data_IF_837376860779
#
_entry.id   IF_837376860779
#
_cell.length_a   1.000
_cell.length_b   1.000
_cell.length_c   1.000
_cell.angle_alpha   90.00
_cell.angle_beta   90.00
_cell.angle_gamma   90.00
#
_symmetry.space_group_name_H-M   'P 1'
#
loop_
_entity.id
_entity.type
_entity.pdbx_description
1 polymer ?
#
# COMPACT_ATOMS: atom_id res chain seq x y z
N UNK A 1 29.75 16.32 -4.34
CA UNK A 1 28.44 17.46 -4.70
C UNK A 1 28.01 18.55 -3.92
N UNK A 2 28.01 19.36 -4.03
CA UNK A 2 28.14 20.69 -3.03
C UNK A 2 26.91 21.12 -3.00
N UNK A 3 26.13 20.54 -2.60
CA UNK A 3 24.72 20.40 -2.02
C UNK A 3 23.98 22.07 -2.10
N UNK A 4 24.75 23.05 -1.12
CA UNK A 4 24.27 23.95 -1.11
C UNK A 4 24.65 24.75 -2.54
N UNK A 5 25.32 24.73 -3.08
CA UNK A 5 25.88 25.49 -4.52
C UNK A 5 24.63 25.15 -5.68
N UNK A 6 24.45 23.76 -5.94
CA UNK A 6 23.14 23.08 -6.49
C UNK A 6 22.29 23.69 -5.82
N UNK A 7 21.67 23.99 -4.32
CA UNK A 7 20.74 24.12 -4.04
C UNK A 7 20.38 26.02 -4.53
N UNK A 8 21.50 26.46 -4.88
CA UNK A 8 21.58 28.03 -4.81
C UNK A 8 20.88 28.39 -6.52
N UNK A 9 21.75 27.30 -7.63
CA UNK A 9 21.52 27.53 -8.59
C UNK A 9 19.84 27.09 -9.25
N UNK A 10 19.57 25.88 -8.06
CA UNK A 10 17.72 26.12 -8.17
C UNK A 10 17.05 27.21 -7.98
N UNK A 11 17.17 27.83 -6.61
CA UNK A 11 16.62 28.73 -6.09
C UNK A 11 16.58 29.95 -6.97
N UNK A 12 17.69 29.83 -7.50
CA UNK A 12 17.71 31.24 -8.30
C UNK A 12 16.82 30.80 -10.20
N UNK A 13 17.09 29.66 -10.22
CA UNK A 13 15.72 28.96 -11.44
C UNK A 13 14.13 29.05 -11.29
N UNK A 14 14.12 28.51 -10.08
CA UNK A 14 12.43 28.99 -9.18
C UNK A 14 12.39 30.72 -9.12
N UNK A 15 13.05 31.73 -8.80
CA UNK A 15 12.85 33.07 -8.75
C UNK A 15 12.88 33.66 -10.16
N UNK A 16 13.61 33.48 -10.57
CA UNK A 16 13.60 33.58 -11.92
C UNK A 16 12.08 33.50 -12.92
N UNK A 17 11.46 32.80 -12.52
CA UNK A 17 10.36 32.02 -13.23
C UNK A 17 9.20 32.34 -11.77
N UNK A 18 9.21 32.81 -10.96
CA UNK A 18 8.11 33.16 -9.90
C UNK A 18 7.14 32.09 -9.55
N UNK A 19 7.62 31.19 -10.10
CA UNK A 19 6.87 29.67 -9.43
C UNK A 19 7.09 29.77 -7.88
N UNK A 20 5.75 29.49 -7.72
CA UNK A 20 5.32 28.92 -6.10
C UNK A 20 5.43 27.79 -5.83
N UNK A 21 6.38 27.20 -5.60
CA UNK A 21 6.73 25.74 -5.20
C UNK A 21 6.15 24.97 -4.09
N UNK A 22 5.70 25.89 -3.33
CA UNK A 22 4.71 25.50 -1.85
C UNK A 22 3.73 26.17 -1.57
N UNK A 23 2.75 26.28 -2.40
CA UNK A 23 1.46 27.39 -2.47
C UNK A 23 0.69 27.19 -0.81
N UNK A 24 0.70 25.96 -0.28
CA UNK A 24 0.23 25.59 1.35
C UNK A 24 1.29 25.48 2.43
N UNK A 25 1.03 25.68 3.83
CA UNK A 25 2.01 25.40 4.42
C UNK A 25 2.38 23.57 5.01
N UNK A 26 1.34 22.89 4.12
CA UNK A 26 1.44 21.22 4.22
C UNK A 26 2.64 20.77 3.37
N UNK A 27 3.04 22.10 2.24
CA UNK A 27 4.38 21.92 1.09
C UNK A 27 6.01 22.90 1.82
N UNK A 28 5.19 23.52 2.34
CA UNK A 28 6.58 24.03 3.15
C UNK A 28 7.17 23.62 4.52
N UNK A 29 6.77 22.82 4.91
CA UNK A 29 6.87 21.79 6.00
C UNK A 29 8.14 20.97 5.51
N UNK A 30 7.78 20.04 4.86
CA UNK A 30 8.44 19.11 3.76
C UNK A 30 9.74 19.70 2.59
N UNK A 31 9.65 21.08 2.55
CA UNK A 31 10.21 21.52 1.47
C UNK A 31 11.99 22.03 2.68
N UNK A 32 10.88 22.92 3.77
CA UNK A 32 12.42 23.22 5.03
C UNK A 32 13.02 22.03 5.56
N UNK A 33 11.98 20.86 5.80
CA UNK A 33 12.94 19.70 6.49
C UNK A 33 14.00 19.49 5.22
N UNK A 34 13.79 19.29 3.74
CA UNK A 34 14.24 19.00 3.44
C UNK A 34 16.14 19.58 3.02
N UNK A 35 15.68 20.94 2.72
CA UNK A 35 16.97 21.85 2.63
C UNK A 35 18.01 21.48 4.15
N UNK A 36 17.11 21.55 5.28
CA UNK A 36 17.71 21.55 6.75
C UNK A 36 18.51 20.29 6.54
N UNK A 37 18.13 19.11 6.30
CA UNK A 37 19.09 17.87 6.33
C UNK A 37 20.10 17.80 5.66
N UNK A 38 19.96 18.63 4.39
CA UNK A 38 21.16 18.22 3.13
C UNK A 38 21.67 19.88 3.23
N UNK A 39 21.32 20.77 3.43
CA UNK A 39 22.57 21.61 3.65
C UNK A 39 22.80 22.65 5.36
N UNK A 40 21.86 22.44 6.24
CA UNK A 40 21.94 22.28 7.42
C UNK A 40 21.38 24.33 7.79
N UNK A 41 21.95 24.58 8.62
CA UNK A 41 21.89 25.82 8.90
C UNK A 41 22.12 26.83 7.68
N UNK A 42 23.10 26.56 6.90
CA UNK A 42 23.41 27.26 5.77
C UNK A 42 22.23 27.54 4.53
N UNK A 43 21.36 26.27 4.38
CA UNK A 43 20.53 26.34 3.85
C UNK A 43 19.15 27.23 3.92
N UNK A 44 18.86 28.07 5.23
CA UNK A 44 18.11 29.12 6.24
C UNK A 44 18.01 30.18 5.18
N UNK A 45 18.72 30.33 4.43
CA UNK A 45 18.07 31.91 3.43
C UNK A 45 17.98 31.18 2.65
N UNK A 46 18.10 30.23 1.70
CA UNK A 46 18.11 29.48 0.68
C UNK A 46 16.72 29.27 0.78
N UNK A 47 15.68 29.00 1.51
CA UNK A 47 14.37 28.68 1.91
C UNK A 47 13.92 29.64 2.08
N UNK A 48 14.24 31.00 2.61
CA UNK A 48 13.68 32.47 2.89
C UNK A 48 13.58 32.70 1.58
N UNK A 49 14.22 32.76 0.36
CA UNK A 49 14.03 33.31 -0.93
C UNK A 49 12.96 32.55 -1.52
N UNK A 50 13.27 31.07 -1.13
CA UNK A 50 11.80 30.26 -1.90
C UNK A 50 10.63 30.77 -1.52
N UNK A 51 10.75 31.24 -0.01
CA UNK A 51 9.22 31.19 0.34
C UNK A 51 8.81 32.47 0.64
N UNK A 52 9.53 34.00 0.39
CA UNK A 52 9.39 35.04 0.04
C UNK A 52 8.28 35.31 -1.63
N UNK A 53 8.39 34.40 -2.62
CA UNK A 53 7.82 34.38 -3.76
C UNK A 53 6.00 34.06 -3.35
N UNK A 54 5.88 33.01 -2.51
CA UNK A 54 4.56 33.29 -2.09
C UNK A 54 4.09 34.28 -1.22
N UNK A 55 2.44 34.78 -1.36
CA UNK A 55 1.99 36.36 -0.48
C UNK A 55 1.75 35.76 0.59
N UNK A 56 1.26 34.51 0.85
CA UNK A 56 1.58 34.04 2.47
C UNK A 56 2.86 34.03 3.34
N UNK A 57 3.80 34.76 2.63
CA UNK A 57 5.31 34.53 3.34
C UNK A 57 5.41 35.34 5.08
N UNK A 58 5.22 34.94 6.05
CA UNK A 58 5.75 35.11 7.15
C UNK A 58 7.02 35.16 7.57
N UNK A 59 8.18 36.05 7.59
CA UNK A 59 9.74 35.43 7.89
C UNK A 59 10.10 35.08 9.48
N UNK A 60 9.07 35.22 10.48
CA UNK A 60 9.35 34.87 11.85
C UNK A 60 8.83 33.11 11.72
N UNK A 61 7.80 32.97 10.85
CA UNK A 61 7.10 31.65 11.04
C UNK A 61 7.96 30.50 9.97
N UNK A 62 8.61 31.47 8.88
CA UNK A 62 9.75 30.44 8.07
C UNK A 62 11.11 30.40 8.98
N UNK A 63 11.46 31.12 9.89
CA UNK A 63 12.65 30.86 10.91
C UNK A 63 12.12 29.82 12.12
N UNK A 64 10.97 29.93 12.53
CA UNK A 64 10.81 28.98 13.89
C UNK A 64 10.50 27.33 13.16
N UNK A 65 10.06 27.72 11.80
CA UNK A 65 9.99 26.08 10.73
C UNK A 65 11.13 25.90 10.35
N UNK A 66 12.00 26.39 10.34
CA UNK A 66 13.64 25.53 10.08
C UNK A 66 14.39 25.59 11.27
N UNK A 67 13.78 26.51 12.01
CA UNK A 67 14.74 25.96 13.88
C UNK A 67 14.58 24.69 14.27
N UNK A 68 12.32 24.42 13.69
CA UNK A 68 12.40 23.15 14.16
C UNK A 68 12.94 22.03 13.16
N UNK A 69 13.00 22.49 11.72
CA UNK A 69 13.72 21.42 10.70
C UNK A 69 15.27 20.89 11.32
N UNK A 70 15.72 21.75 11.67
CA UNK A 70 17.09 21.63 12.02
C UNK A 70 17.24 21.37 13.53
N UNK A 71 16.09 21.12 14.42
CA UNK A 71 16.29 19.88 15.33
C UNK A 71 15.17 18.55 15.57
N UNK A 72 14.72 18.91 14.51
CA UNK A 72 13.81 17.91 13.96
C UNK A 72 14.03 16.59 12.71
N UNK A 73 15.03 16.96 12.23
CA UNK A 73 15.36 16.55 10.95
C UNK A 73 15.68 14.74 10.85
N UNK A 74 14.42 13.70 10.38
CA UNK A 74 14.70 12.77 10.34
C UNK A 74 15.29 12.26 9.18
N UNK A 75 15.99 13.22 8.18
CA UNK A 75 16.54 12.44 7.12
C UNK A 75 15.76 11.86 5.93
N UNK A 76 14.47 12.02 6.21
CA UNK A 76 13.43 11.15 5.27
C UNK A 76 12.98 12.46 3.82
N UNK A 77 13.40 13.31 3.90
CA UNK A 77 13.66 14.48 2.82
C UNK A 77 14.90 14.89 2.06
N UNK A 78 15.43 15.05 1.20
CA UNK A 78 16.78 15.28 0.60
C UNK A 78 16.47 16.28 -0.11
N UNK A 79 17.29 16.83 -0.99
CA UNK A 79 17.47 18.02 -2.17
C UNK A 79 16.99 17.78 -2.91
N UNK A 80 16.83 16.19 -3.31
CA UNK A 80 16.43 15.48 -4.72
C UNK A 80 14.62 15.66 -4.63
N UNK A 81 13.73 16.10 -3.38
CA UNK A 81 12.31 16.27 -2.99
C UNK A 81 12.52 17.89 -3.73
N UNK A 82 13.76 18.86 -3.33
CA UNK A 82 13.29 20.23 -3.80
C UNK A 82 13.03 20.11 -5.12
N UNK A 83 13.96 19.49 -5.85
CA UNK A 83 13.70 19.44 -7.46
C UNK A 83 12.25 19.19 -7.69
N UNK A 84 12.26 17.64 -7.06
CA UNK A 84 11.28 17.59 -8.08
C UNK A 84 9.65 18.46 -7.76
N UNK A 85 9.76 19.28 -6.70
CA UNK A 85 8.60 20.14 -6.18
C UNK A 85 8.60 21.20 -7.20
N UNK A 86 10.28 21.76 -7.44
CA UNK A 86 10.20 22.61 -8.74
C UNK A 86 9.69 22.54 -9.77
N UNK A 87 10.19 20.82 -10.45
CA UNK A 87 9.71 20.28 -11.53
C UNK A 87 8.21 20.53 -11.86
N UNK A 88 7.14 20.30 -10.60
CA UNK A 88 5.84 20.09 -10.22
C UNK A 88 5.23 21.17 -9.93
N UNK A 89 6.07 22.25 -9.71
CA UNK A 89 5.92 23.93 -9.97
C UNK A 89 6.01 24.33 -11.17
N UNK A 90 6.43 23.81 -12.36
CA UNK A 90 6.67 24.39 -13.59
C UNK A 90 8.33 24.72 -14.16
N UNK A 91 8.90 24.36 -13.27
CA UNK A 91 10.17 25.23 -13.45
C UNK A 91 11.19 24.67 -14.44
N UNK A 92 11.10 25.42 -15.58
CA UNK A 92 12.42 24.65 -16.46
C UNK A 92 13.83 24.69 -16.34
N UNK A 93 14.18 23.24 -15.86
CA UNK A 93 15.85 23.10 -15.44
C UNK A 93 16.39 22.91 -16.63
N UNK A 94 17.60 23.57 -16.67
CA UNK A 94 18.60 23.74 -17.60
C UNK A 94 19.73 22.46 -17.72
N UNK A 95 19.77 21.92 -18.76
CA UNK A 95 20.79 20.59 -18.94
C UNK A 95 21.53 20.20 -17.92
N UNK A 96 22.22 21.14 -17.17
CA UNK A 96 23.30 20.78 -16.30
C UNK A 96 22.20 20.58 -15.16
N UNK A 97 21.39 21.54 -14.69
CA UNK A 97 20.52 21.20 -13.33
C UNK A 97 19.93 20.14 -13.85
N UNK A 98 19.10 19.72 -14.75
CA UNK A 98 18.79 18.58 -14.72
C UNK A 98 19.43 17.33 -15.02
N UNK A 99 21.13 17.31 -14.97
CA UNK A 99 22.26 16.50 -14.77
C UNK A 99 21.93 16.13 -13.09
N UNK A 100 22.11 17.76 -12.39
CA UNK A 100 22.35 17.39 -10.88
C UNK A 100 21.19 16.55 -10.97
N UNK A 101 19.90 17.21 -10.62
CA UNK A 101 18.52 16.36 -10.11
C UNK A 101 18.35 15.10 -9.93
N UNK A 102 19.00 14.64 -11.62
CA UNK A 102 18.86 13.27 -11.82
C UNK A 102 20.07 12.60 -11.37
N UNK A 103 21.27 12.98 -10.59
CA UNK A 103 21.90 12.71 -9.71
C UNK A 103 21.54 12.55 -8.53
N UNK A 104 20.88 13.03 -7.93
CA UNK A 104 19.92 13.60 -6.94
C UNK A 104 18.84 12.36 -6.59
N UNK A 105 18.14 11.71 -7.74
CA UNK A 105 17.36 11.64 -8.65
C UNK A 105 17.67 9.75 -8.54
N UNK A 106 19.00 9.79 -8.66
CA UNK A 106 20.25 8.66 -8.59
C UNK A 106 19.92 8.06 -6.82
N UNK A 107 19.30 8.30 -5.61
CA UNK A 107 19.09 8.05 -4.48
C UNK A 107 17.31 7.65 -4.50
N UNK A 108 16.74 7.56 -5.70
CA UNK A 108 15.23 6.72 -5.92
C UNK A 108 15.75 5.36 -6.73
N UNK A 109 14.90 4.28 -6.39
CA UNK A 109 15.71 2.84 -6.94
C UNK A 109 14.84 2.60 -8.93
N UNK A 110 15.80 3.73 -9.56
CA UNK A 110 15.58 2.97 -10.72
C UNK A 110 16.88 2.26 -11.12
N UNK A 111 16.41 0.54 -11.03
CA UNK A 111 17.38 -0.13 -11.98
C UNK A 111 19.43 0.06 -12.34
N UNK A 112 19.98 -0.28 -11.60
CA UNK A 112 21.37 -1.11 -12.23
C UNK A 112 21.93 -2.47 -11.70
N UNK A 113 22.69 -2.99 -12.66
CA UNK A 113 22.76 -4.16 -12.72
C UNK A 113 23.80 -4.37 -11.53
N UNK A 114 24.70 -5.63 -11.59
CA UNK A 114 25.92 -5.51 -10.34
C UNK A 114 26.67 -4.96 -10.44
N UNK A 115 27.42 -4.60 -9.77
CA UNK A 115 28.60 -4.52 -9.70
C UNK A 115 29.77 -3.94 -7.80
N UNK A 116 29.50 -5.16 -6.94
CA UNK A 116 30.68 -4.95 -6.07
C UNK A 116 30.92 -3.77 -5.26
N UNK A 117 30.97 -3.76 -3.83
CA UNK A 117 32.13 -3.56 -3.19
C UNK A 117 31.39 -3.19 -1.68
N UNK A 118 31.50 -3.82 -0.59
CA UNK A 118 31.37 -3.14 0.81
C UNK A 118 33.21 -2.92 1.61
N UNK A 119 33.18 -2.74 2.77
CA UNK A 119 32.28 -2.17 3.82
C UNK A 119 32.68 -1.13 4.88
N UNK A 120 31.89 -0.23 5.63
CA UNK A 120 32.36 0.35 6.56
C UNK A 120 31.76 0.56 7.44
N UNK A 121 30.93 0.46 9.01
CA UNK A 121 30.06 0.96 10.21
C UNK A 121 30.73 2.26 10.66
N UNK A 122 29.88 3.13 11.20
CA UNK A 122 29.39 2.50 13.05
C UNK A 122 27.96 3.40 13.29
N UNK A 123 27.88 2.42 14.51
CA UNK A 123 26.09 2.64 14.75
C UNK A 123 25.76 3.65 15.27
N UNK A 124 24.81 3.96 15.32
CA UNK A 124 23.29 4.93 16.14
C UNK A 124 22.37 4.48 15.32
N UNK A 125 21.65 4.01 17.19
CA UNK A 125 19.47 4.34 16.33
C UNK A 125 19.53 3.53 14.76
N UNK A 126 19.85 2.99 14.25
CA UNK A 126 19.50 2.46 12.79
C UNK A 126 18.61 0.93 13.24
N UNK A 127 18.39 0.25 14.09
CA UNK A 127 17.90 -0.48 13.92
C UNK A 127 16.66 -1.26 13.96
N UNK A 128 15.34 -0.29 13.36
CA UNK A 128 14.24 -0.63 13.12
C UNK A 128 14.35 -0.58 11.15
N UNK A 129 15.00 0.79 10.88
CA UNK A 129 15.24 0.80 9.31
C UNK A 129 16.02 -0.18 8.53
N UNK A 130 17.24 -0.62 9.05
CA UNK A 130 18.04 -1.07 8.77
C UNK A 130 17.36 -2.86 8.28
N UNK A 131 16.59 -3.37 9.17
CA UNK A 131 15.62 -4.13 9.07
C UNK A 131 14.76 -4.77 8.13
N UNK A 132 14.40 -3.56 7.70
CA UNK A 132 12.98 -3.66 6.89
C UNK A 132 13.49 -3.77 5.49
N UNK A 133 15.26 -3.44 5.28
CA UNK A 133 15.60 -3.41 3.93
C UNK A 133 16.28 -4.44 3.44
N UNK A 134 16.61 -5.18 4.40
CA UNK A 134 16.72 -6.77 4.26
C UNK A 134 16.40 -8.07 4.61
N UNK A 135 14.51 -7.40 4.72
CA UNK A 135 13.80 -8.61 4.59
C UNK A 135 13.86 -10.04 3.70
N UNK A 136 14.42 -11.12 4.67
CA UNK A 136 14.56 -12.37 3.47
C UNK A 136 13.29 -12.42 2.60
N UNK A 137 13.68 -12.19 0.84
CA UNK A 137 12.60 -12.24 0.16
C UNK A 137 12.44 -14.24 -0.52
N UNK A 138 11.46 -14.35 -0.84
CA UNK A 138 11.24 -15.87 -1.27
C UNK A 138 11.87 -16.04 -2.95
N UNK A 139 13.42 -16.98 -2.46
CA UNK A 139 13.72 -16.85 -4.01
C UNK A 139 13.22 -17.09 -4.88
N UNK A 140 14.21 -17.18 -6.01
CA UNK A 140 13.31 -17.30 -7.32
C UNK A 140 13.48 -18.82 -7.62
N UNK A 141 12.02 -19.48 -7.61
CA UNK A 141 11.98 -21.09 -7.57
C UNK A 141 10.57 -21.09 -8.70
N UNK A 142 10.99 -22.00 -9.29
CA UNK A 142 9.59 -22.69 -10.55
C UNK A 142 8.20 -22.78 -9.79
N UNK A 143 7.56 -21.89 -9.61
CA UNK A 143 6.67 -22.00 -8.98
C UNK A 143 5.42 -22.54 -10.35
N UNK A 144 4.14 -23.68 -10.08
CA UNK A 144 3.26 -23.21 -11.41
C UNK A 144 2.95 -22.25 -11.74
N UNK A 145 2.81 -22.59 -13.29
CA UNK A 145 2.45 -21.34 -14.35
C UNK A 145 1.72 -20.37 -13.85
N UNK A 146 0.26 -21.15 -13.24
CA UNK A 146 -0.68 -20.13 -12.67
C UNK A 146 -0.04 -18.82 -11.80
N UNK A 147 0.45 -19.56 -10.92
CA UNK A 147 1.31 -18.68 -9.56
C UNK A 147 2.02 -17.84 -9.86
N UNK A 148 3.29 -18.38 -11.20
CA UNK A 148 4.09 -17.29 -11.56
C UNK A 148 3.79 -15.91 -11.97
N UNK A 149 1.83 -16.38 -13.45
CA UNK A 149 1.24 -15.28 -13.63
C UNK A 149 1.07 -14.36 -12.77
N UNK A 150 0.78 -15.07 -11.24
CA UNK A 150 0.10 -13.81 -10.23
C UNK A 150 1.17 -13.17 -9.55
N UNK A 151 2.72 -14.02 -9.14
CA UNK A 151 3.58 -13.26 -8.98
C UNK A 151 4.19 -12.27 -9.48
N UNK A 152 4.10 -12.32 -10.85
CA UNK A 152 4.91 -11.83 -11.84
C UNK A 152 4.10 -10.46 -11.89
N UNK A 153 2.92 -9.89 -11.39
CA UNK A 153 2.55 -8.64 -11.31
C UNK A 153 2.90 -8.30 -10.76
N UNK A 154 4.13 -8.12 -9.44
CA UNK A 154 4.40 -7.78 -8.43
C UNK A 154 5.64 -7.34 -9.11
N UNK A 155 5.65 -5.59 -8.58
CA UNK A 155 6.75 -4.59 -8.97
C UNK A 155 7.87 -4.94 -9.09
N UNK A 156 7.95 -5.66 -7.49
CA UNK A 156 9.15 -5.28 -6.37
C UNK A 156 9.60 -6.48 -5.64
N UNK A 157 10.53 -7.44 -5.37
CA UNK A 157 10.70 -9.07 -4.41
C UNK A 157 9.64 -9.23 -3.39
N UNK A 158 9.49 -8.06 -2.60
CA UNK A 158 8.13 -7.72 -1.68
C UNK A 158 7.30 -7.84 -2.12
N UNK A 159 6.72 -7.12 -2.86
CA UNK A 159 5.32 -7.22 -3.67
C UNK A 159 4.90 -8.81 -4.02
N UNK A 160 5.97 -9.42 -4.98
CA UNK A 160 5.85 -10.84 -5.31
C UNK A 160 5.91 -11.99 -4.35
N UNK A 161 6.21 -11.53 -3.05
CA UNK A 161 6.33 -12.57 -2.15
C UNK A 161 4.35 -12.25 -1.46
N UNK A 162 4.17 -10.65 -1.35
CA UNK A 162 3.12 -10.43 -0.92
C UNK A 162 1.93 -11.25 -1.27
N UNK A 163 2.06 -11.62 -3.14
CA UNK A 163 1.60 -11.88 -3.58
C UNK A 163 1.18 -13.41 -3.44
N UNK A 164 2.81 -13.78 -4.00
CA UNK A 164 2.59 -15.42 -3.07
C UNK A 164 2.22 -15.96 -2.32
N UNK A 165 2.25 -15.18 -1.02
CA UNK A 165 1.56 -15.48 0.68
C UNK A 165 0.01 -15.42 0.30
N UNK A 166 -0.47 -14.19 -0.43
CA UNK A 166 -1.72 -13.99 -0.53
C UNK A 166 -2.09 -15.39 -1.35
N UNK A 167 -1.52 -15.79 -2.28
CA UNK A 167 -1.87 -17.19 -3.15
C UNK A 167 -2.31 -17.91 -2.52
N UNK A 168 -0.72 -18.99 -1.66
CA UNK A 168 -0.97 -20.07 -0.60
C UNK A 168 -2.05 -19.72 0.23
N UNK A 169 -2.30 -18.43 0.95
CA UNK A 169 -3.61 -17.94 1.88
C UNK A 169 -4.82 -19.14 1.18
N UNK A 170 -4.86 -17.97 -0.24
CA UNK A 170 -6.48 -18.36 -0.82
C UNK A 170 -7.17 -19.58 -1.10
N UNK A 171 -5.52 -19.94 -1.75
CA UNK A 171 -5.51 -21.51 -2.36
C UNK A 171 -5.76 -22.48 -0.77
N UNK A 172 -5.48 -22.06 0.31
CA UNK A 172 -5.84 -22.68 1.55
C UNK A 172 -7.17 -22.73 1.98
N UNK A 173 -7.69 -21.71 1.78
CA UNK A 173 -8.84 -21.69 2.12
C UNK A 173 -9.95 -22.28 1.07
N UNK A 174 -9.71 -22.08 0.44
CA UNK A 174 -10.26 -22.30 -1.13
C UNK A 174 -10.40 -24.33 -1.43
N UNK A 175 -9.71 -24.97 -0.92
CA UNK A 175 -9.27 -26.18 -0.96
C UNK A 175 -9.46 -26.99 0.17
N UNK A 176 -9.40 -26.41 1.29
CA UNK A 176 -9.64 -26.65 2.92
C UNK A 176 -11.14 -28.30 2.48
N UNK A 177 -12.39 -27.24 2.11
CA UNK A 177 -13.54 -28.62 1.84
C UNK A 177 -13.07 -29.90 0.77
N UNK A 178 -12.19 -29.51 0.20
CA UNK A 178 -12.03 -31.07 -0.80
C UNK A 178 -10.55 -32.01 0.09
N UNK A 179 -9.98 -31.12 0.49
CA UNK A 179 -8.14 -31.43 0.85
C UNK A 179 -8.16 -31.75 2.06
N UNK A 180 -8.01 -33.15 2.46
CA UNK A 180 -7.84 -33.41 4.36
C UNK A 180 -6.43 -34.26 3.96
N UNK A 181 -5.59 -34.16 5.10
CA UNK A 181 -4.58 -35.10 5.06
C UNK A 181 -4.55 -35.68 6.56
N UNK A 182 -4.36 -36.87 6.25
CA UNK A 182 -4.18 -37.79 7.82
C UNK A 182 -2.82 -38.64 8.63
N UNK A 183 -2.67 -37.12 9.79
CA UNK A 183 -1.33 -36.79 10.45
C UNK A 183 -1.85 -37.21 11.76
N UNK A 184 -1.01 -37.96 12.30
CA UNK A 184 -1.07 -38.53 13.87
C UNK A 184 -2.39 -38.96 14.55
N UNK A 185 -3.55 -40.05 13.26
CA UNK A 185 -4.52 -40.56 13.32
C UNK A 185 -5.84 -39.21 13.43
N UNK A 186 -5.52 -38.15 13.08
CA UNK A 186 -6.20 -36.81 13.17
C UNK A 186 -6.08 -36.57 11.90
N UNK A 187 -7.61 -35.71 11.17
CA UNK A 187 -7.69 -35.22 9.89
C UNK A 187 -7.23 -33.60 10.19
N UNK A 188 -6.43 -32.96 8.99
CA UNK A 188 -5.93 -32.05 9.10
C UNK A 188 -6.21 -31.13 7.56
N UNK A 189 -6.28 -29.57 7.86
CA UNK A 189 -6.86 -29.36 6.77
C UNK A 189 -6.00 -28.00 6.39
N UNK A 190 -5.72 -27.65 4.80
CA UNK A 190 -5.03 -26.99 4.58
C UNK A 190 -5.72 -25.72 5.11
N UNK A 191 -4.78 -24.54 5.99
CA UNK A 191 -5.11 -23.45 6.52
C UNK A 191 -3.79 -22.48 6.71
N UNK A 192 -3.69 -21.36 5.94
CA UNK A 192 -2.41 -20.61 5.99
C UNK A 192 -3.09 -19.39 6.53
N UNK A 193 -3.04 -19.34 8.00
CA UNK A 193 -3.68 -17.39 8.41
C UNK A 193 -2.20 -16.88 7.99
N UNK A 194 -2.30 -15.56 7.06
CA UNK A 194 -0.72 -14.33 6.98
C UNK A 194 -1.15 -13.24 7.64
N UNK A 195 -0.63 -12.87 8.08
CA UNK A 195 -0.57 -11.40 8.77
C UNK A 195 0.73 -10.48 7.63
N UNK A 196 0.12 -9.50 7.25
CA UNK A 196 1.21 -8.91 5.98
C UNK A 196 1.51 -7.35 6.95
N UNK A 197 2.40 -7.08 7.48
CA UNK A 197 2.85 -6.38 8.10
C UNK A 197 3.51 -5.16 7.19
N UNK A 198 3.43 -3.90 6.26
CA UNK A 198 4.12 -3.51 6.25
C UNK A 198 3.61 -1.89 6.13
N UNK A 199 4.73 -0.55 5.60
CA UNK A 199 4.63 0.84 5.77
C UNK A 199 4.11 1.21 4.43
N UNK A 200 3.06 2.50 4.66
CA UNK A 200 2.57 2.89 3.85
C UNK A 200 2.96 2.98 2.31
N UNK A 201 2.10 2.63 1.34
CA UNK A 201 2.55 2.54 0.09
C UNK A 201 4.01 1.58 -0.03
N UNK A 202 3.89 0.36 0.71
CA UNK A 202 4.85 -0.77 0.35
C UNK A 202 3.95 -1.28 -0.83
N UNK A 203 3.01 -1.33 -1.26
CA UNK A 203 2.32 -2.36 -2.46
C UNK A 203 1.37 -3.40 -1.34
N UNK A 204 0.71 -3.49 -0.49
CA UNK A 204 -0.79 -4.36 0.26
C UNK A 204 -1.30 -4.24 -0.49
N UNK A 205 -1.63 -3.52 -1.61
CA UNK A 205 -2.96 -3.15 -2.25
C UNK A 205 -3.33 -4.76 -3.59
N UNK A 206 -1.58 -4.78 -3.80
CA UNK A 206 -1.36 -5.93 -4.53
C UNK A 206 -2.38 -7.35 -4.17
N UNK A 207 -2.32 -7.22 -3.17
CA UNK A 207 -3.34 -8.26 -2.22
C UNK A 207 -4.87 -8.30 -2.75
N UNK A 208 -5.60 -7.30 -2.72
CA UNK A 208 -6.42 -7.02 -4.17
C UNK A 208 -6.52 -8.08 -5.31
N UNK A 209 -5.53 -8.29 -5.90
CA UNK A 209 -5.84 -9.33 -7.04
C UNK A 209 -5.35 -10.43 -6.73
N UNK A 210 -5.37 -11.03 -5.70
CA UNK A 210 -4.94 -12.28 -5.25
C UNK A 210 -6.67 -12.78 -4.76
N UNK A 211 -7.63 -12.04 -4.80
CA UNK A 211 -9.02 -11.99 -4.15
C UNK A 211 -9.53 -12.64 -5.65
N UNK A 212 -9.27 -12.22 -6.62
CA UNK A 212 -9.57 -13.27 -7.79
C UNK A 212 -9.37 -14.42 -8.05
N UNK A 213 -8.70 -15.27 -7.62
CA UNK A 213 -8.70 -16.43 -7.54
C UNK A 213 -10.08 -17.42 -6.68
N UNK A 214 -11.11 -16.48 -5.57
CA UNK A 214 -11.73 -17.21 -5.00
C UNK A 214 -13.13 -16.45 -5.45
N UNK A 215 -12.74 -15.27 -6.27
CA UNK A 215 -14.09 -15.25 -6.44
C UNK A 215 -15.19 -16.32 -7.59
N UNK A 216 -14.69 -17.26 -8.58
CA UNK A 216 -15.69 -18.10 -9.03
C UNK A 216 -16.56 -18.63 -8.16
N UNK A 217 -15.62 -19.07 -6.87
CA UNK A 217 -16.24 -19.91 -5.74
C UNK A 217 -17.29 -18.86 -5.15
N UNK A 218 -17.19 -17.60 -4.92
CA UNK A 218 -17.59 -16.68 -4.65
C UNK A 218 -19.58 -16.23 -5.32
N UNK A 219 -18.73 -15.96 -6.49
CA UNK A 219 -19.96 -15.68 -7.79
C UNK A 219 -20.58 -17.01 -7.65
N UNK A 220 -20.69 -18.45 -7.72
CA UNK A 220 -21.16 -19.86 -7.94
C UNK A 220 -21.74 -19.59 -6.95
N UNK A 221 -21.51 -19.47 -4.76
CA UNK A 221 -22.71 -19.10 -4.42
C UNK A 221 -23.72 -18.29 -4.34
N UNK A 222 -23.30 -17.06 -4.60
CA UNK A 222 -24.05 -15.81 -5.16
C UNK A 222 -25.42 -16.30 -5.98
N UNK A 223 -24.52 -16.88 -7.13
CA UNK A 223 -25.94 -17.71 -7.88
C UNK A 223 -26.84 -18.15 -7.62
N UNK A 224 -26.00 -19.74 -6.45
CA UNK A 224 -27.33 -20.17 -5.95
C UNK A 224 -28.02 -19.68 -5.02
N UNK A 225 -27.40 -18.87 -4.25
CA UNK A 225 -28.29 -17.80 -3.21
C UNK A 225 -29.17 -17.50 -3.97
N UNK A 226 -29.14 -16.72 -4.93
CA UNK A 226 -30.10 -15.52 -5.77
C UNK A 226 -31.40 -17.03 -6.35
N UNK A 227 -31.08 -17.77 -6.95
CA UNK A 227 -31.90 -18.63 -7.69
C UNK A 227 -32.63 -19.48 -6.10
N UNK A 228 -31.96 -19.40 -5.00
CA UNK A 228 -33.09 -19.87 -3.75
C UNK A 228 -33.83 -18.86 -2.97
N UNK A 229 -33.60 -17.66 -3.49
CA UNK A 229 -33.90 -16.44 -3.38
C UNK A 229 -35.09 -15.83 -3.87
N UNK A 230 -35.15 -16.71 -5.39
CA UNK A 230 -36.42 -16.34 -6.23
C UNK A 230 -37.41 -17.26 -5.78
N UNK A 231 -36.91 -18.72 -5.72
CA UNK A 231 -38.10 -19.75 -5.28
C UNK A 231 -38.60 -19.53 -4.07
N UNK A 232 -38.10 -18.68 -3.29
CA UNK A 232 -38.66 -18.17 -1.55
C UNK A 232 -39.74 -17.27 -2.52
N UNK A 233 -39.42 -16.07 -3.35
CA UNK A 233 -39.99 -15.18 -3.43
C UNK A 233 -41.70 -15.99 -4.25
N UNK A 234 -41.43 -17.23 -6.00
CA UNK A 234 -42.25 -17.48 -5.17
C UNK A 234 -43.01 -18.29 -4.68
N UNK A 235 -42.83 -18.95 -3.28
CA UNK A 235 -43.26 -19.62 -2.82
C UNK A 235 -43.86 -18.92 -1.85
N UNK A 236 -43.44 -17.46 -1.31
CA UNK A 236 -43.90 -16.81 -0.59
C UNK A 236 -44.81 -16.11 -0.86
N UNK A 237 -44.94 -15.63 -2.47
CA UNK A 237 -46.52 -15.06 -3.07
C UNK A 237 -47.62 -16.15 -3.13
N UNK A 238 -47.35 -17.08 -3.32
CA UNK A 238 -47.92 -18.63 -3.22
C UNK A 238 -48.81 -18.39 -1.43
N UNK A 239 -47.96 -18.69 -0.66
CA UNK A 239 -48.40 -18.63 0.73
C UNK A 239 -49.21 -17.80 1.02
N UNK A 240 -48.87 -16.40 0.22
CA UNK A 240 -49.57 -15.24 0.12
C UNK A 240 -50.95 -15.26 -0.20
N UNK A 241 -51.21 -16.06 -1.61
CA UNK A 241 -52.62 -16.06 -1.92
C UNK A 241 -53.58 -17.13 -1.05
N UNK A 242 -52.85 -18.44 -0.34
CA UNK A 242 -53.93 -18.94 0.60
C UNK A 242 -54.35 -18.50 1.36
N UNK A 243 -55.15 -17.24 1.66
CA UNK A 243 -55.76 -16.53 2.35
C UNK A 243 -56.20 -17.05 3.73
N UNK A 244 -57.27 -18.11 4.11
CA UNK A 244 -57.93 -18.56 5.21
C UNK A 244 -56.68 -20.36 5.41
N UNK A 245 -56.03 -20.70 4.19
CA UNK A 245 -55.23 -22.10 4.70
C UNK A 245 -54.08 -21.69 4.61
N UNK A 246 -53.53 -20.19 4.87
CA UNK A 246 -52.47 -20.08 5.88
C UNK A 246 -52.09 -20.58 6.83
N UNK A 247 -53.13 -20.88 7.66
CA UNK A 247 -53.00 -21.55 9.41
C UNK A 247 -52.69 -22.49 9.18
N UNK A 248 -52.66 -23.20 7.99
CA UNK A 248 -52.17 -25.15 7.79
C UNK A 248 -51.21 -24.77 7.35
N UNK A 249 -50.49 -23.95 6.49
CA UNK A 249 -49.23 -23.91 5.94
C UNK A 249 -47.98 -23.50 6.31
N UNK A 250 -47.34 -23.67 6.63
CA UNK A 250 -46.02 -23.04 6.97
C UNK A 250 -45.83 -22.17 6.45
N UNK A 251 -45.17 -20.95 7.02
CA UNK A 251 -44.71 -19.76 6.39
C UNK A 251 -43.12 -20.29 5.60
N UNK A 252 -42.82 -20.16 4.17
CA UNK A 252 -41.61 -20.00 3.70
C UNK A 252 -40.40 -19.67 4.53
N UNK A 253 -39.40 -19.89 4.79
CA UNK A 253 -38.01 -19.59 5.51
C UNK A 253 -37.12 -18.59 4.48
N UNK A 254 -36.62 -17.65 4.88
CA UNK A 254 -35.83 -16.68 3.80
C UNK A 254 -34.33 -17.62 3.52
N UNK A 255 -34.05 -17.42 2.41
CA UNK A 255 -32.97 -18.24 2.47
C UNK A 255 -31.74 -17.19 3.13
N UNK A 256 -30.59 -17.69 3.55
CA UNK A 256 -29.58 -16.83 4.35
C UNK A 256 -28.33 -17.15 3.10
N UNK A 257 -27.84 -15.62 3.16
CA UNK A 257 -26.62 -15.97 1.91
C UNK A 257 -25.67 -16.85 2.30
N UNK A 258 -24.88 -16.77 1.96
CA UNK A 258 -23.61 -18.24 1.96
C UNK A 258 -22.31 -17.40 1.19
N UNK A 259 -21.61 -16.85 1.78
CA UNK A 259 -20.69 -16.13 1.22
C UNK A 259 -19.05 -16.73 1.66
N UNK A 260 -18.34 -16.87 0.55
CA UNK A 260 -17.05 -17.57 0.88
C UNK A 260 -16.08 -15.86 0.67
N UNK A 261 -16.39 -15.10 0.03
CA UNK A 261 -15.57 -13.91 0.69
C UNK A 261 -16.29 -12.98 1.92
N UNK A 262 -15.45 -12.71 2.88
CA UNK A 262 -16.37 -11.50 4.13
C UNK A 262 -15.34 -11.29 4.00
N UNK A 263 -16.64 -9.70 4.45
CA UNK A 263 -16.12 -8.22 4.67
C UNK A 263 -14.96 -8.14 6.07
N UNK A 264 -14.03 -7.52 5.45
CA UNK A 264 -12.52 -6.88 6.99
C UNK A 264 -13.28 -5.93 7.85
N UNK A 265 -14.24 -5.56 7.90
CA UNK A 265 -15.22 -4.46 8.67
C UNK A 265 -16.29 -5.51 9.47
N UNK A 266 -16.27 -6.64 9.42
CA UNK A 266 -17.15 -7.63 10.42
C UNK A 266 -17.23 -7.57 11.36
N UNK A 267 -17.90 -7.65 12.43
CA UNK A 267 -17.47 -7.84 14.09
C UNK A 267 -16.93 -9.30 13.79
N UNK A 268 -16.53 -9.83 14.86
CA UNK A 268 -15.58 -11.61 15.33
C UNK A 268 -16.92 -12.10 15.35
N UNK A 269 -18.30 -11.97 15.75
CA UNK A 269 -19.60 -12.41 15.58
C UNK A 269 -20.47 -12.92 14.65
N UNK A 270 -19.73 -11.90 13.57
CA UNK A 270 -20.45 -11.97 12.34
C UNK A 270 -19.52 -12.65 11.47
N UNK A 271 -18.70 -12.50 11.87
CA UNK A 271 -17.46 -13.45 10.87
C UNK A 271 -17.51 -14.69 11.19
N UNK A 272 -18.00 -15.01 12.51
CA UNK A 272 -18.31 -16.39 13.07
C UNK A 272 -19.52 -16.97 12.59
N UNK A 273 -20.82 -15.95 12.37
CA UNK A 273 -22.61 -16.27 11.57
C UNK A 273 -22.09 -16.82 10.21
N UNK A 274 -21.31 -16.05 9.99
CA UNK A 274 -20.83 -16.18 7.97
C UNK A 274 -20.33 -17.50 8.18
N UNK A 275 -18.97 -17.27 8.93
CA UNK A 275 -18.34 -18.99 8.34
C UNK A 275 -19.87 -20.14 8.88
N UNK A 276 -20.91 -20.03 9.74
CA UNK A 276 -21.59 -20.98 10.24
C UNK A 276 -22.65 -21.50 8.86
N UNK A 277 -23.30 -20.10 8.44
CA UNK A 277 -23.52 -20.26 7.33
C UNK A 277 -22.96 -20.82 6.14
N UNK A 278 -21.87 -20.80 5.92
CA UNK A 278 -21.13 -21.46 4.68
C UNK A 278 -19.92 -22.59 5.12
N UNK A 279 -20.92 -23.07 5.92
CA UNK A 279 -20.64 -24.73 6.38
C UNK A 279 -18.82 -24.86 6.56
N UNK A 280 -18.66 -23.89 7.59
CA UNK A 280 -17.22 -23.39 7.90
C UNK A 280 -15.87 -23.10 7.24
N UNK A 281 -16.98 -22.45 5.92
CA UNK A 281 -16.11 -21.81 5.15
C UNK A 281 -15.89 -20.46 4.77
N UNK A 282 -14.94 -19.71 4.76
CA UNK A 282 -14.73 -18.22 4.25
C UNK A 282 -13.28 -17.84 4.51
N UNK A 283 -13.36 -16.79 3.75
CA UNK A 283 -12.14 -16.05 3.59
C UNK A 283 -12.00 -14.91 3.85
#
# INVERSE_FOLDING_TARGET
>A
MNTIQDLERLVAAIEKQGANVAPTYQEYMPLAFAIANDCGEAGRSLLHRICRISEKYVSDEADRLFDHALKGGNGRNGIGSVYHWAETAGVKLDKQLAGTARSYAGKQPETCELANLQPSHPLTHTCAHEAYINMPVFGNYDWPPFLNQLIDCGDSPAQRDILLLGAVTVLGATLNKHLRILYGRKYHYPCLQTFIVAPPASGKGALTWVRHLAEPIHEAMMEEFKSLRKEYRLEKARWGSLGKERAKTPEPEEPKPKMFLIAGDNSGTGVLENLIEADGVGL
#
